data_IF_546865320345
#
_entry.id   IF_546865320345
#
_cell.length_a   1.000
_cell.length_b   1.000
_cell.length_c   1.000
_cell.angle_alpha   90.00
_cell.angle_beta   90.00
_cell.angle_gamma   90.00
#
_symmetry.space_group_name_H-M   'P 1'
#
loop_
_entity.id
_entity.type
_entity.pdbx_description
1 polymer ?
#
# COMPACT_ATOMS: atom_id res chain seq x y z
N UNK A 1 19.38 -6.88 -10.15
CA UNK A 1 18.09 -7.79 -10.68
C UNK A 1 17.53 -7.45 -12.01
N UNK A 2 17.33 -7.74 -12.20
CA UNK A 2 16.49 -7.73 -13.76
C UNK A 2 14.93 -7.50 -14.06
N UNK A 3 14.18 -8.58 -13.07
CA UNK A 3 12.53 -8.31 -13.43
C UNK A 3 11.99 -8.21 -12.19
N UNK A 4 10.95 -8.12 -11.75
CA UNK A 4 10.08 -7.77 -11.02
C UNK A 4 10.33 -9.18 -9.98
N UNK A 5 10.05 -10.27 -10.95
CA UNK A 5 9.98 -11.98 -10.55
C UNK A 5 11.27 -12.11 -10.12
N UNK A 6 12.31 -11.46 -10.67
CA UNK A 6 13.75 -11.98 -9.98
C UNK A 6 13.48 -11.69 -8.39
N UNK A 7 13.71 -10.02 -8.36
CA UNK A 7 12.99 -9.71 -7.15
C UNK A 7 12.24 -10.23 -5.93
N UNK A 8 10.85 -10.79 -6.84
CA UNK A 8 9.99 -11.44 -5.49
C UNK A 8 10.84 -12.79 -4.92
N UNK A 9 11.10 -13.82 -6.49
CA UNK A 9 12.18 -14.97 -6.51
C UNK A 9 13.68 -14.74 -5.31
N UNK A 10 14.06 -13.76 -4.71
CA UNK A 10 14.68 -13.52 -3.98
C UNK A 10 14.53 -13.29 -2.47
N UNK A 11 13.17 -12.48 -2.49
CA UNK A 11 12.71 -12.65 -1.33
C UNK A 11 12.37 -13.69 -0.67
N UNK A 12 11.69 -14.19 -1.64
CA UNK A 12 10.76 -15.49 -1.39
C UNK A 12 12.28 -16.61 -1.02
N UNK A 13 13.22 -17.10 -1.34
CA UNK A 13 14.60 -17.37 -1.22
C UNK A 13 15.12 -17.03 0.61
N UNK A 14 14.82 -15.62 0.92
CA UNK A 14 15.30 -15.54 2.10
C UNK A 14 14.64 -15.28 3.21
N UNK A 15 12.92 -15.78 2.51
CA UNK A 15 12.27 -15.44 3.79
C UNK A 15 12.08 -16.98 4.17
N UNK A 16 12.59 -18.19 3.30
CA UNK A 16 12.81 -19.93 3.37
C UNK A 16 14.16 -19.79 4.41
N UNK A 17 14.95 -19.16 4.01
CA UNK A 17 16.20 -19.43 4.43
C UNK A 17 16.64 -18.98 5.54
N UNK A 18 15.33 -17.65 5.89
CA UNK A 18 15.06 -17.56 7.69
C UNK A 18 14.48 -18.33 8.63
N UNK A 19 13.57 -19.31 8.12
CA UNK A 19 12.92 -20.48 8.64
C UNK A 19 11.09 -20.31 8.80
N UNK A 20 11.32 -18.85 7.62
CA UNK A 20 9.61 -18.82 7.67
C UNK A 20 9.14 -19.12 6.16
N UNK A 21 7.71 -19.64 6.26
CA UNK A 21 7.24 -19.70 5.46
C UNK A 21 6.19 -18.70 4.91
N UNK A 22 6.72 -18.58 3.34
CA UNK A 22 6.30 -17.67 2.38
C UNK A 22 4.84 -17.30 2.33
N UNK A 23 4.02 -16.61 2.18
CA UNK A 23 2.63 -15.96 2.38
C UNK A 23 1.58 -16.77 3.47
N UNK A 24 2.17 -17.53 4.19
CA UNK A 24 1.65 -17.06 5.91
C UNK A 24 2.48 -16.82 7.01
N UNK A 25 4.09 -16.97 7.34
CA UNK A 25 4.25 -16.21 8.10
C UNK A 25 5.17 -14.64 7.81
N UNK A 26 5.19 -14.62 6.38
CA UNK A 26 5.54 -13.54 6.01
C UNK A 26 4.81 -13.42 3.84
N UNK A 27 4.42 -12.34 4.29
CA UNK A 27 3.59 -12.18 2.98
C UNK A 27 4.47 -10.89 2.07
N UNK A 28 4.13 -11.10 0.53
CA UNK A 28 4.77 -9.82 -0.30
C UNK A 28 3.88 -9.14 -0.51
N UNK A 29 3.88 -7.82 -0.23
CA UNK A 29 3.47 -6.83 -1.00
C UNK A 29 4.24 -5.42 -1.74
N UNK A 30 3.32 -5.15 -2.79
CA UNK A 30 4.53 -4.93 -3.63
C UNK A 30 3.77 -3.27 -3.14
N UNK A 31 5.08 -2.46 -3.77
CA UNK A 31 4.71 -0.55 -3.86
C UNK A 31 4.98 -0.84 -5.47
N UNK A 32 4.50 -0.41 -6.61
CA UNK A 32 4.83 -0.09 -8.12
C UNK A 32 4.98 1.51 -8.27
N UNK A 33 4.53 2.27 -7.77
CA UNK A 33 5.13 3.73 -8.20
C UNK A 33 4.86 4.24 -9.77
N UNK A 34 3.97 3.51 -9.92
CA UNK A 34 3.64 3.62 -11.53
C UNK A 34 3.95 5.08 -12.29
N UNK A 35 3.60 6.21 -12.15
CA UNK A 35 3.86 7.09 -11.80
C UNK A 35 5.49 7.43 -12.37
N UNK A 36 6.15 6.63 -11.52
CA UNK A 36 7.45 7.24 -11.93
C UNK A 36 8.41 5.84 -13.46
N UNK A 37 7.42 4.83 -13.51
CA UNK A 37 7.36 3.81 -14.55
C UNK A 37 7.28 4.45 -15.83
N UNK A 38 8.48 3.86 -16.56
CA UNK A 38 9.00 4.51 -17.66
C UNK A 38 8.06 3.71 -18.99
N UNK A 39 7.40 2.34 -18.61
CA UNK A 39 6.63 1.61 -19.31
C UNK A 39 5.62 0.94 -18.29
N UNK A 40 4.67 1.60 -18.29
CA UNK A 40 3.21 0.53 -17.39
C UNK A 40 3.17 -0.47 -17.76
N UNK A 41 2.98 -1.29 -16.60
CA UNK A 41 2.38 -3.06 -17.33
C UNK A 41 0.86 -2.81 -17.35
N UNK A 42 0.48 -4.05 -17.86
CA UNK A 42 -0.77 -4.03 -17.73
C UNK A 42 -1.72 -4.81 -16.91
N UNK A 43 -3.45 -4.57 -16.76
CA UNK A 43 -3.88 -5.65 -15.80
C UNK A 43 -3.86 -7.32 -15.75
N UNK A 44 -3.45 -7.25 -16.52
CA UNK A 44 -3.11 -9.10 -16.49
C UNK A 44 -1.76 -9.20 -16.58
N UNK A 45 -0.81 -8.91 -16.40
CA UNK A 45 0.17 -8.53 -15.54
C UNK A 45 0.64 -8.74 -14.00
N UNK A 46 -0.26 -8.04 -13.56
CA UNK A 46 -0.40 -8.10 -12.21
C UNK A 46 -1.16 -9.04 -11.90
N UNK A 47 -2.42 -9.36 -12.15
CA UNK A 47 -2.81 -10.72 -12.30
C UNK A 47 -2.48 -12.04 -12.08
N UNK A 48 -1.72 -12.17 -13.19
CA UNK A 48 -0.75 -13.19 -13.55
C UNK A 48 0.02 -13.00 -11.83
N UNK A 49 1.06 -11.98 -11.86
CA UNK A 49 2.54 -11.98 -10.98
C UNK A 49 1.73 -12.25 -9.32
N UNK A 50 0.41 -10.94 -9.25
CA UNK A 50 0.22 -11.69 -7.85
C UNK A 50 -0.41 -13.25 -7.48
N UNK A 51 -1.31 -13.78 -8.24
CA UNK A 51 -1.42 -15.39 -8.62
C UNK A 51 -0.19 -16.19 -8.83
N UNK A 52 0.91 -16.07 -9.35
CA UNK A 52 2.18 -16.96 -9.40
C UNK A 52 2.51 -16.84 -7.91
N UNK A 53 2.89 -15.71 -7.42
CA UNK A 53 4.21 -15.45 -5.94
C UNK A 53 2.81 -14.95 -4.75
N UNK A 54 1.52 -15.35 -4.89
CA UNK A 54 0.90 -15.25 -3.60
C UNK A 54 1.25 -13.93 -2.68
N UNK A 55 0.72 -12.55 -3.80
CA UNK A 55 1.04 -11.34 -3.49
C UNK A 55 0.12 -10.84 -2.60
N UNK A 56 -0.30 -10.22 -1.65
CA UNK A 56 -1.26 -9.92 -0.64
C UNK A 56 -1.83 -8.60 -0.89
N UNK A 57 -0.73 -7.60 -1.48
CA UNK A 57 -1.29 -6.27 -1.70
C UNK A 57 -0.64 -5.93 -2.69
N UNK A 58 -1.01 -4.63 -3.73
CA UNK A 58 -0.27 -3.79 -4.71
C UNK A 58 -0.58 -2.77 -4.46
N UNK A 59 0.13 -1.55 -4.62
CA UNK A 59 0.20 -0.30 -4.16
C UNK A 59 0.15 0.65 -5.77
N UNK A 60 -0.45 1.44 -6.10
CA UNK A 60 0.06 2.07 -7.28
C UNK A 60 0.14 1.66 -8.28
N UNK A 61 -0.69 0.69 -9.09
CA UNK A 61 -0.35 -0.29 -9.97
C UNK A 61 -0.01 0.05 -11.31
N UNK A 62 -0.80 1.71 -11.60
CA UNK A 62 -1.31 2.34 -12.34
C UNK A 62 -1.28 3.89 -11.98
N UNK A 63 -0.71 4.61 -13.26
CA UNK A 63 -0.92 5.97 -12.68
C UNK A 63 -2.36 6.74 -12.05
N UNK A 64 -1.93 7.81 -11.74
CA UNK A 64 -2.91 8.27 -10.46
C UNK A 64 -4.21 8.44 -11.00
N UNK A 65 -4.19 9.10 -12.61
CA UNK A 65 -5.19 9.05 -12.87
C UNK A 65 -5.90 7.85 -14.22
N UNK A 66 -5.37 6.78 -14.13
CA UNK A 66 -5.66 5.85 -14.93
C UNK A 66 -6.75 4.82 -13.49
N UNK A 67 -7.64 5.35 -13.76
CA UNK A 67 -8.92 4.83 -12.80
C UNK A 67 -9.70 3.32 -13.56
N UNK A 68 -9.94 3.54 -14.40
CA UNK A 68 -10.38 1.88 -15.18
C UNK A 68 -9.37 0.85 -15.36
N UNK A 69 -7.99 0.73 -15.25
CA UNK A 69 -7.17 0.16 -14.59
C UNK A 69 -7.25 -0.19 -13.56
N UNK A 70 -7.06 0.81 -12.94
CA UNK A 70 -7.49 0.27 -10.87
C UNK A 70 -8.63 0.00 -10.66
N UNK A 71 -10.05 0.07 -11.25
CA UNK A 71 -10.95 -0.48 -11.03
C UNK A 71 -10.77 -1.94 -11.88
N UNK A 72 -10.60 -1.95 -13.10
CA UNK A 72 -10.12 -3.52 -13.53
C UNK A 72 -9.29 -4.29 -12.75
N UNK A 73 -8.10 -4.36 -12.27
CA UNK A 73 -7.41 -5.07 -11.47
C UNK A 73 -8.24 -5.57 -9.87
N UNK A 74 -8.75 -4.45 -9.31
CA UNK A 74 -9.19 -4.49 -8.38
C UNK A 74 -10.19 -5.40 -8.13
N UNK A 75 -11.11 -5.31 -9.62
CA UNK A 75 -12.40 -6.37 -9.92
C UNK A 75 -11.87 -7.96 -10.45
N UNK A 76 -10.47 -7.98 -10.82
CA UNK A 76 -10.10 -9.24 -11.26
C UNK A 76 -9.34 -9.85 -9.61
N UNK A 77 -8.92 -9.48 -9.12
CA UNK A 77 -8.23 -10.16 -7.87
C UNK A 77 -8.77 -9.94 -6.89
N UNK A 78 -8.77 -10.95 -5.69
CA UNK A 78 -9.07 -10.97 -4.15
C UNK A 78 -8.19 -10.41 -2.99
N UNK A 79 -7.16 -9.87 -4.45
CA UNK A 79 -5.31 -8.85 -3.15
C UNK A 79 -6.24 -7.41 -3.11
N UNK A 80 -5.18 -6.78 -1.93
CA UNK A 80 -5.61 -5.92 -1.62
C UNK A 80 -4.84 -4.92 -2.23
N UNK A 81 -5.63 -3.58 -2.83
CA UNK A 81 -5.30 -2.76 -3.97
C UNK A 81 -4.75 -1.57 -3.15
N UNK A 82 -3.99 -0.66 -2.86
CA UNK A 82 -3.56 0.35 -2.36
C UNK A 82 -3.87 1.43 -3.09
N UNK A 83 -4.18 2.63 -2.82
CA UNK A 83 -4.16 3.81 -3.78
C UNK A 83 -3.58 5.03 -2.56
N UNK A 84 -2.51 5.24 -3.06
CA UNK A 84 -1.10 6.85 -2.85
C UNK A 84 -1.96 7.66 -3.41
N UNK A 85 -1.00 7.58 -4.60
CA UNK A 85 -1.20 9.06 -5.34
C UNK A 85 -2.43 9.20 -6.08
N UNK A 86 -3.02 8.09 -6.58
CA UNK A 86 -4.43 7.64 -6.94
C UNK A 86 -5.70 8.97 -5.86
N UNK A 87 -5.41 8.48 -4.49
CA UNK A 87 -5.82 9.24 -3.60
C UNK A 87 -5.16 10.69 -2.55
N UNK A 88 -4.03 10.85 -2.39
CA UNK A 88 -3.62 11.34 -2.06
C UNK A 88 -4.09 11.89 -0.91
N UNK A 89 -4.33 11.10 0.48
CA UNK A 89 -4.79 11.35 1.29
C UNK A 89 -6.33 11.68 1.37
N UNK A 90 -6.72 12.51 0.15
CA UNK A 90 -7.42 13.61 0.43
C UNK A 90 -9.20 12.91 -0.31
N UNK A 91 -10.38 13.22 0.71
CA UNK A 91 -11.56 12.59 0.52
C UNK A 91 -12.20 12.91 -0.78
N UNK A 92 -12.10 13.74 -1.36
CA UNK A 92 -12.48 13.66 -2.72
C UNK A 92 -12.25 12.98 -3.55
N UNK A 93 -11.14 12.18 -3.54
CA UNK A 93 -10.40 11.42 -4.61
C UNK A 93 -10.70 9.97 -3.67
N UNK A 94 -10.84 9.89 -2.38
CA UNK A 94 -11.10 8.65 -1.93
C UNK A 94 -12.62 8.15 -2.28
N UNK A 95 -13.60 9.65 -2.32
CA UNK A 95 -15.25 9.35 -2.57
C UNK A 95 -15.38 9.16 -4.33
N UNK A 96 -14.22 9.58 -5.02
CA UNK A 96 -14.46 8.91 -6.41
C UNK A 96 -14.09 7.11 -6.11
N UNK A 97 -12.71 7.18 -5.87
CA UNK A 97 -12.34 6.07 -5.97
C UNK A 97 -13.26 4.76 -5.14
N UNK A 98 -13.75 5.04 -4.45
CA UNK A 98 -14.74 4.06 -3.65
C UNK A 98 -16.46 3.69 -4.81
N UNK A 99 -16.57 4.77 -5.07
CA UNK A 99 -17.55 4.76 -6.21
C UNK A 99 -17.30 4.27 -7.64
N UNK A 100 -16.41 4.43 -7.75
CA UNK A 100 -15.51 3.96 -9.55
C UNK A 100 -15.11 2.29 -8.59
N UNK A 101 -14.88 1.94 -7.61
CA UNK A 101 -13.91 0.33 -6.73
C UNK A 101 -12.45 0.34 -7.64
N UNK A 102 -11.98 1.40 -7.63
CA UNK A 102 -10.42 1.36 -8.17
C UNK A 102 -9.76 1.32 -7.50
N UNK A 103 -9.74 0.75 -5.87
CA UNK A 103 -9.06 -0.01 -4.98
C UNK A 103 -10.26 -0.22 -3.98
N UNK A 104 -9.36 -1.07 -2.90
CA UNK A 104 -10.09 -1.68 -1.75
C UNK A 104 -9.43 -0.79 -0.04
N UNK A 105 -8.29 -0.20 -0.18
CA UNK A 105 -7.54 0.50 0.65
C UNK A 105 -6.62 1.68 0.34
N UNK A 106 -6.48 2.43 0.69
CA UNK A 106 -6.01 3.94 0.91
C UNK A 106 -4.74 3.88 1.90
N UNK A 107 -3.45 4.60 1.11
CA UNK A 107 -2.32 5.11 2.02
C UNK A 107 -2.67 6.47 2.50
N UNK A 108 -2.59 6.18 4.37
CA UNK A 108 -2.82 7.80 4.91
C UNK A 108 -1.44 7.96 5.25
N UNK A 109 -1.16 8.93 4.48
CA UNK A 109 0.11 10.08 5.11
C UNK A 109 -0.62 11.72 5.06
N UNK A 110 -0.62 11.95 6.94
CA UNK A 110 -0.62 13.20 7.20
C UNK A 110 -0.44 14.45 6.90
N UNK A 111 1.06 14.40 6.55
CA UNK A 111 1.57 15.97 5.51
C UNK A 111 1.33 15.92 4.56
N UNK A 112 0.60 14.51 3.50
CA UNK A 112 0.25 15.12 2.37
C UNK A 112 -1.14 15.97 2.21
N UNK A 113 -2.40 15.46 3.34
CA UNK A 113 -3.55 16.45 3.37
C UNK A 113 -3.25 17.28 3.74
N UNK A 114 -2.38 17.22 5.12
CA UNK A 114 -1.99 18.31 5.68
C UNK A 114 -2.38 18.86 7.08
N UNK A 115 -3.31 18.43 7.44
CA UNK A 115 -4.16 18.20 9.20
C UNK A 115 -4.54 16.91 9.52
N UNK A 116 -4.63 16.68 10.40
CA UNK A 116 -5.01 15.52 11.51
C UNK A 116 -6.57 15.42 11.33
N UNK A 117 -7.29 16.30 11.27
CA UNK A 117 -8.90 16.27 11.29
C UNK A 117 -9.17 15.75 9.84
N UNK A 118 -8.28 16.11 8.81
CA UNK A 118 -8.51 15.58 7.30
C UNK A 118 -8.11 14.24 7.35
N UNK A 119 -6.78 14.20 8.24
CA UNK A 119 -6.42 12.59 7.73
C UNK A 119 -7.34 11.60 8.65
N UNK A 120 -8.00 12.39 9.74
CA UNK A 120 -8.79 11.42 10.56
C UNK A 120 -10.42 11.31 9.67
N UNK A 121 -10.75 11.96 9.07
CA UNK A 121 -11.69 12.20 8.07
C UNK A 121 -11.73 11.03 6.83
N UNK A 122 -10.55 11.23 6.46
CA UNK A 122 -10.06 10.46 5.53
C UNK A 122 -10.44 8.70 6.01
N UNK A 123 -9.77 8.63 7.21
CA UNK A 123 -9.51 7.11 7.55
C UNK A 123 -11.13 6.81 7.97
N UNK A 124 -11.62 7.71 8.36
CA UNK A 124 -13.47 7.51 8.58
C UNK A 124 -13.96 7.20 7.21
N UNK A 125 -13.85 7.68 6.43
CA UNK A 125 -14.86 7.59 5.20
C UNK A 125 -14.14 6.21 4.72
N UNK A 126 -12.99 5.61 4.72
CA UNK A 126 -12.14 4.68 4.15
C UNK A 126 -12.80 3.23 4.93
N UNK A 127 -12.85 3.56 6.26
CA UNK A 127 -13.84 2.55 7.14
C UNK A 127 -15.44 2.38 6.78
N UNK A 128 -15.49 3.24 7.05
CA UNK A 128 -17.02 3.61 6.24
C UNK A 128 -17.57 2.97 5.22
N UNK A 129 -17.14 2.50 4.74
CA UNK A 129 -17.08 2.18 2.62
C UNK A 129 -15.77 0.95 3.05
N UNK A 130 -15.63 0.18 3.91
CA UNK A 130 -15.01 -1.12 3.82
C UNK A 130 -13.65 -1.11 3.18
N UNK A 131 -13.01 0.06 3.42
CA UNK A 131 -11.62 0.13 3.30
C UNK A 131 -10.72 -0.12 3.53
N UNK A 132 -9.68 -0.58 3.82
CA UNK A 132 -8.45 -1.12 4.54
C UNK A 132 -7.50 0.36 4.53
N UNK A 133 -7.14 0.68 5.44
CA UNK A 133 -6.02 1.97 5.58
C UNK A 133 -4.83 1.49 6.53
N UNK A 134 -4.24 1.97 5.49
CA UNK A 134 -2.50 1.83 5.36
C UNK A 134 -1.73 3.31 6.15
N UNK A 135 -1.58 3.36 7.57
CA UNK A 135 -0.41 4.46 8.19
C UNK A 135 0.71 4.49 7.21
N UNK A 136 1.08 5.63 6.68
CA UNK A 136 2.04 5.56 6.46
C UNK A 136 3.13 7.03 6.95
N UNK A 137 4.72 6.15 6.47
CA UNK A 137 5.99 7.18 6.80
C UNK A 137 6.19 8.08 5.68
N UNK A 138 7.41 9.01 5.32
CA UNK A 138 7.91 9.83 4.66
C UNK A 138 9.15 9.16 4.44
N UNK A 139 9.52 9.31 3.09
CA UNK A 139 11.13 9.50 2.84
C UNK A 139 11.89 10.23 3.71
N UNK A 140 11.64 11.29 3.95
CA UNK A 140 12.29 11.92 4.78
C UNK A 140 11.82 12.28 6.41
N UNK A 141 10.97 10.87 6.60
CA UNK A 141 10.74 10.92 8.23
C UNK A 141 11.56 11.04 9.72
N UNK A 142 11.08 11.46 10.65
CA UNK A 142 11.95 11.99 11.69
C UNK A 142 11.91 10.80 12.60
N UNK A 143 12.37 10.81 14.14
CA UNK A 143 12.03 9.61 15.05
C UNK A 143 10.69 9.86 15.59
N UNK A 144 10.25 10.64 15.44
CA UNK A 144 8.67 11.05 15.88
C UNK A 144 7.95 9.41 15.94
N UNK A 145 7.26 9.27 16.79
CA UNK A 145 5.99 8.04 16.41
C UNK A 145 4.82 8.17 16.48
N UNK A 146 4.28 9.35 16.35
CA UNK A 146 2.80 9.95 15.89
C UNK A 146 2.62 8.81 15.05
N UNK A 147 2.61 8.38 14.09
CA UNK A 147 2.26 7.95 12.81
C UNK A 147 1.59 6.02 13.65
N UNK A 148 2.87 5.84 14.34
CA UNK A 148 2.17 4.25 14.83
C UNK A 148 1.32 4.42 15.82
N UNK A 149 1.06 5.57 16.89
CA UNK A 149 0.04 5.64 17.81
C UNK A 149 -1.46 5.99 17.05
N UNK A 150 -1.18 6.66 15.68
CA UNK A 150 -2.26 7.31 14.67
C UNK A 150 -3.10 5.56 14.41
N UNK A 151 -2.25 4.90 14.19
CA UNK A 151 -2.59 3.63 13.53
C UNK A 151 -3.20 2.91 14.60
N UNK A 152 -2.76 2.35 15.91
CA UNK A 152 -3.19 1.66 16.65
C UNK A 152 -4.77 2.76 17.18
N UNK A 153 -4.79 3.88 17.04
CA UNK A 153 -5.78 4.74 18.01
C UNK A 153 -7.10 4.43 16.53
N UNK A 154 -6.70 4.60 15.50
CA UNK A 154 -7.68 4.06 14.37
C UNK A 154 -8.29 3.16 13.95
N UNK A 155 -7.33 2.12 14.58
CA UNK A 155 -7.58 0.86 13.96
C UNK A 155 -7.60 0.77 12.75
N UNK A 156 -6.56 1.40 12.43
CA UNK A 156 -5.57 1.17 11.06
C UNK A 156 -5.22 -0.56 10.81
N UNK A 157 -5.24 -1.32 10.05
CA UNK A 157 -4.96 -2.70 10.56
C UNK A 157 -3.10 -2.92 9.62
N UNK A 158 -2.75 -1.81 9.50
CA UNK A 158 -1.57 -1.72 8.19
C UNK A 158 -0.59 -0.04 9.10
N UNK A 159 0.55 -0.81 8.88
CA UNK A 159 1.57 0.43 8.69
C UNK A 159 2.67 0.10 8.01
N UNK A 160 3.09 1.05 7.42
CA UNK A 160 4.17 1.13 6.35
C UNK A 160 5.11 1.76 6.83
N UNK A 161 6.05 1.78 7.53
CA UNK A 161 6.99 2.95 8.28
C UNK A 161 8.62 2.43 8.24
N UNK A 162 9.39 1.65 6.90
CA UNK A 162 10.46 1.27 6.66
C UNK A 162 11.28 -0.25 6.78
N UNK A 163 12.20 -0.33 6.69
CA UNK A 163 12.75 -1.55 7.78
C UNK A 163 13.03 -1.39 9.00
N UNK A 164 13.77 -2.61 9.85
CA UNK A 164 14.33 -2.46 10.95
C UNK A 164 15.46 -2.08 11.26
N UNK A 165 15.67 -0.71 10.48
CA UNK A 165 16.97 -0.28 10.24
C UNK A 165 16.67 1.11 10.02
N UNK A 166 17.94 1.84 10.59
CA UNK A 166 17.69 3.41 11.04
C UNK A 166 17.09 3.92 11.93
N UNK A 167 17.24 4.48 12.73
CA UNK A 167 16.21 5.44 13.83
C UNK A 167 15.55 5.60 13.74
N UNK A 168 15.12 6.40 12.96
CA UNK A 168 13.76 7.28 12.41
C UNK A 168 12.61 6.30 11.72
N UNK A 169 13.18 5.03 11.50
CA UNK A 169 12.18 3.77 11.49
C UNK A 169 12.04 3.12 12.60
N UNK A 170 13.12 2.62 13.63
CA UNK A 170 12.87 1.32 14.28
C UNK A 170 12.43 1.83 15.32
N UNK A 171 12.14 3.28 15.52
CA UNK A 171 11.14 4.57 16.92
C UNK A 171 9.76 3.91 16.57
N UNK A 172 9.43 3.86 15.43
CA UNK A 172 7.71 3.31 15.35
C UNK A 172 7.83 1.91 15.61
N UNK A 173 8.38 1.00 15.56
CA UNK A 173 8.38 -0.13 16.06
C UNK A 173 8.41 -0.82 17.17
N UNK A 174 9.15 0.19 18.33
CA UNK A 174 9.41 0.06 19.56
C UNK A 174 8.23 0.75 20.57
#
# INVERSE_FOLDING_TARGET
>A
LKSDEEAIEFIIKSIEAAGFEPGKDVSICLDVAANELKKPKSVDYYVKLASKYHIKSIEDPFSEDDWNSSSELTSKTNIQIVGDDIFATNIKRLKKGITEKSANAILIKPNQIGTISETLDAIKLAHENKFNTVISHRSGDSEDTFIADLAVATNSSQIKTGSLSRSERISKYN
#
